data_IF_244893854227
#
_entry.id   IF_244893854227
#
_cell.length_a   1.000
_cell.length_b   1.000
_cell.length_c   1.000
_cell.angle_alpha   90.00
_cell.angle_beta   90.00
_cell.angle_gamma   90.00
#
_symmetry.space_group_name_H-M   'P 1'
#
loop_
_entity.id
_entity.type
_entity.pdbx_description
1 polymer ?
#
# COMPACT_ATOMS: atom_id res chain seq x y z
N UNK A 1 -4.07 20.26 -12.19
CA UNK A 1 -4.46 19.18 -10.37
C UNK A 1 -3.40 18.06 -10.67
N UNK A 2 -2.19 18.17 -9.51
CA UNK A 2 -1.60 17.23 -9.58
C UNK A 2 -1.73 16.30 -9.14
N UNK A 3 -2.69 14.92 -8.97
CA UNK A 3 -3.29 13.86 -8.82
C UNK A 3 -2.05 12.59 -8.15
N UNK A 4 -1.96 12.32 -7.32
CA UNK A 4 -1.79 11.18 -6.75
C UNK A 4 -1.92 9.71 -7.67
N UNK A 5 -0.86 8.74 -8.22
CA UNK A 5 -0.97 7.85 -9.20
C UNK A 5 -0.69 6.80 -8.26
N UNK A 6 -1.75 5.35 -8.39
CA UNK A 6 -0.94 3.91 -7.55
C UNK A 6 0.33 3.85 -9.17
N UNK A 7 1.50 3.53 -8.03
CA UNK A 7 2.19 2.82 -8.94
C UNK A 7 1.26 1.60 -9.11
N UNK A 8 1.84 0.65 -10.15
CA UNK A 8 1.69 -0.75 -10.77
C UNK A 8 1.82 -1.39 -10.14
N UNK A 9 1.12 -2.31 -9.21
CA UNK A 9 1.61 -3.24 -8.00
C UNK A 9 2.72 -4.41 -8.14
N UNK A 10 3.21 -4.59 -9.59
CA UNK A 10 4.00 -5.41 -10.07
C UNK A 10 5.69 -4.94 -9.61
N UNK A 11 5.42 -3.25 -9.79
CA UNK A 11 6.78 -2.53 -9.47
C UNK A 11 7.25 -2.42 -7.75
N UNK A 12 5.86 -2.70 -7.33
CA UNK A 12 5.99 -2.67 -5.47
C UNK A 12 6.09 -3.88 -5.16
N UNK A 13 5.81 -5.17 -5.56
CA UNK A 13 6.11 -6.38 -5.45
C UNK A 13 7.98 -6.91 -5.51
N UNK A 14 8.05 -6.07 -7.36
CA UNK A 14 9.65 -6.37 -7.44
C UNK A 14 10.53 -5.78 -6.53
N UNK A 15 10.21 -4.44 -5.77
CA UNK A 15 11.05 -3.95 -5.11
C UNK A 15 11.03 -4.06 -3.56
N UNK A 16 10.35 -4.81 -3.34
CA UNK A 16 9.93 -5.69 -2.05
C UNK A 16 9.66 -6.46 -1.96
N UNK A 17 10.21 -7.47 -2.97
CA UNK A 17 10.63 -9.16 -3.02
C UNK A 17 11.26 -9.87 -1.98
N UNK A 18 12.58 -9.13 -2.11
CA UNK A 18 13.51 -9.47 -1.03
C UNK A 18 13.09 -9.47 0.38
N UNK A 19 12.00 -8.47 0.52
CA UNK A 19 11.83 -8.46 2.62
C UNK A 19 10.58 -9.04 2.44
N UNK A 20 10.46 -9.90 3.65
CA UNK A 20 9.78 -10.65 4.09
C UNK A 20 8.93 -10.05 5.19
N UNK A 21 8.63 -9.30 5.87
CA UNK A 21 7.95 -8.20 6.78
C UNK A 21 8.07 -7.04 6.21
N UNK A 22 6.82 -6.90 5.87
CA UNK A 22 6.40 -5.50 5.22
C UNK A 22 4.76 -4.63 6.32
N UNK A 23 6.00 -3.24 6.85
CA UNK A 23 4.54 -2.34 7.54
C UNK A 23 4.04 -1.70 6.21
N UNK A 24 2.93 -1.11 6.44
CA UNK A 24 2.25 -0.48 5.44
C UNK A 24 1.97 0.35 6.53
N UNK A 25 2.10 1.59 6.06
CA UNK A 25 1.94 3.11 6.32
C UNK A 25 1.04 4.57 5.34
N UNK A 26 -0.46 4.48 5.60
CA UNK A 26 -0.93 5.52 4.57
C UNK A 26 -0.94 6.95 5.57
N UNK A 27 -0.79 7.63 4.47
CA UNK A 27 -1.47 9.12 4.60
C UNK A 27 -2.58 9.51 4.48
N UNK A 28 -3.49 9.89 5.74
CA UNK A 28 -4.99 10.38 5.26
C UNK A 28 -5.33 11.34 4.63
N UNK A 29 -3.93 12.29 4.20
CA UNK A 29 -4.58 13.99 4.08
C UNK A 29 -4.92 13.67 2.19
N UNK A 30 -3.64 14.44 1.70
CA UNK A 30 -4.16 14.41 -0.13
C UNK A 30 -4.60 13.40 -0.78
N UNK A 31 -4.03 11.92 -0.64
CA UNK A 31 -4.19 10.92 -1.36
C UNK A 31 -5.53 9.98 -1.21
N UNK A 32 -6.27 10.33 -0.18
CA UNK A 32 -8.04 9.74 0.28
C UNK A 32 -8.64 10.64 -0.63
N UNK A 33 -8.51 11.57 -0.95
CA UNK A 33 -9.19 12.54 -1.76
C UNK A 33 -8.78 12.27 -3.11
N UNK A 34 -7.63 11.79 -3.20
CA UNK A 34 -7.47 10.70 -5.50
C UNK A 34 -7.64 9.42 -4.85
N UNK A 35 -8.52 8.95 -4.16
CA UNK A 35 -8.61 7.30 -3.88
C UNK A 35 -7.47 6.46 -4.07
N UNK A 36 -6.25 7.32 -3.64
CA UNK A 36 -4.74 6.41 -3.91
C UNK A 36 -4.59 6.10 -2.17
N UNK A 37 -5.27 6.55 -1.76
CA UNK A 37 -4.49 6.24 -0.08
C UNK A 37 -5.74 6.18 0.97
N UNK A 38 -5.98 6.32 1.93
CA UNK A 38 -6.96 5.63 3.44
C UNK A 38 -7.45 4.60 3.47
N UNK A 39 -7.88 4.63 4.40
CA UNK A 39 -8.12 3.06 4.59
C UNK A 39 -8.53 1.97 4.04
N UNK A 40 -9.45 2.22 3.44
CA UNK A 40 -10.32 1.16 2.17
C UNK A 40 -8.82 0.17 1.06
N UNK A 41 -7.77 1.82 0.40
CA UNK A 41 -6.88 1.31 -0.46
C UNK A 41 -5.50 0.74 0.72
N UNK A 42 -5.25 1.03 2.24
CA UNK A 42 -4.40 0.27 2.76
C UNK A 42 -4.83 -1.31 3.03
N UNK A 43 -6.22 -1.50 3.29
CA UNK A 43 -6.95 -2.80 3.76
C UNK A 43 -6.78 -3.89 2.21
N UNK A 44 -6.71 -2.91 1.05
CA UNK A 44 -6.67 -3.81 0.05
C UNK A 44 -5.53 -3.72 -0.39
N UNK A 45 -4.41 -2.99 -0.31
CA UNK A 45 -3.25 -3.31 -0.60
C UNK A 45 -2.55 -4.32 0.19
N UNK A 46 -2.70 -4.52 1.84
CA UNK A 46 -2.72 -5.44 2.88
C UNK A 46 -3.62 -7.28 2.25
N UNK A 47 -4.31 -7.00 1.85
CA UNK A 47 -4.98 -8.13 1.28
C UNK A 47 -4.01 -9.06 -0.10
N UNK A 48 -3.54 -7.73 -0.89
CA UNK A 48 -2.98 -8.16 -2.22
C UNK A 48 -1.30 -8.90 -1.69
N UNK A 49 -0.66 -7.90 -0.82
CA UNK A 49 0.46 -8.34 -0.34
C UNK A 49 0.54 -9.50 0.08
N UNK A 50 -0.71 -10.00 1.15
CA UNK A 50 -0.67 -11.38 2.02
C UNK A 50 -1.01 -12.18 0.81
N UNK A 51 -1.86 -11.87 -0.18
CA UNK A 51 -2.03 -13.19 -1.11
C UNK A 51 -0.98 -13.73 -2.00
N UNK A 52 0.00 -12.59 -2.30
CA UNK A 52 1.56 -13.39 -3.01
C UNK A 52 2.62 -13.46 -1.71
N UNK A 53 2.23 -14.04 -0.77
CA UNK A 53 2.95 -14.58 0.71
C UNK A 53 4.01 -13.51 1.37
N UNK A 54 3.64 -12.16 1.31
CA UNK A 54 4.16 -11.22 2.01
C UNK A 54 3.79 -11.35 3.34
N UNK A 55 4.88 -11.20 4.59
CA UNK A 55 3.81 -10.85 5.96
C UNK A 55 3.83 -9.48 6.03
N UNK A 56 2.28 -9.39 6.49
CA UNK A 56 2.62 -7.43 6.90
C UNK A 56 2.40 -7.45 8.27
N UNK A 57 3.15 -6.87 8.84
CA UNK A 57 3.47 -7.41 10.10
C UNK A 57 2.64 -5.54 10.62
N UNK A 58 1.83 -5.31 9.92
CA UNK A 58 0.94 -3.85 10.79
C UNK A 58 0.46 -2.81 9.80
N UNK A 59 -1.11 -2.29 9.87
CA UNK A 59 -0.58 -1.19 8.91
C UNK A 59 -1.35 0.06 9.83
N UNK A 60 -0.90 1.15 9.46
CA UNK A 60 -1.25 2.45 10.20
C UNK A 60 -1.21 3.33 9.35
N UNK A 61 -2.59 4.26 9.68
CA UNK A 61 -2.49 5.26 8.55
C UNK A 61 -2.52 6.85 9.83
N UNK A 62 -2.04 7.48 9.32
CA UNK A 62 -1.58 9.04 9.81
C UNK A 62 -2.36 10.11 9.39
#
# INVERSE_FOLDING_TARGET
MILTEFKPAEEIIEKIKDDRKIFILGCGGCPEGANTGGKKVLSEMKEKLEAEGKNITGVTEI
#
